data_IF_165120017289
#
_entry.id   IF_165120017289
#
_cell.length_a   1.000
_cell.length_b   1.000
_cell.length_c   1.000
_cell.angle_alpha   90.00
_cell.angle_beta   90.00
_cell.angle_gamma   90.00
#
_symmetry.space_group_name_H-M   'P 1'
#
loop_
_entity.id
_entity.type
_entity.pdbx_description
1 polymer ?
#
# COMPACT_ATOMS: atom_id res chain seq x y z
N UNK A 1 -16.51 -0.21 2.21
CA UNK A 1 -17.39 0.78 1.76
C UNK A 1 -19.04 0.69 0.79
N UNK A 2 -18.45 -0.37 -0.04
CA UNK A 2 -20.34 -0.71 -0.66
C UNK A 2 -20.85 -1.69 0.30
N UNK A 3 -20.46 -2.33 1.40
CA UNK A 3 -21.16 -2.76 2.60
C UNK A 3 -21.82 -1.99 3.06
N UNK A 4 -21.00 -0.69 3.86
CA UNK A 4 -21.51 0.33 4.62
C UNK A 4 -22.71 1.34 3.81
N UNK A 5 -22.47 1.09 2.68
CA UNK A 5 -23.57 1.68 1.50
C UNK A 5 -24.85 0.81 1.93
N UNK A 6 -24.84 -0.37 2.12
CA UNK A 6 -26.39 -1.30 2.05
C UNK A 6 -26.19 -1.17 3.42
N UNK A 7 -25.62 -0.91 4.53
CA UNK A 7 -26.27 -1.24 5.98
C UNK A 7 -26.77 -0.12 6.82
N UNK A 8 -26.26 1.14 5.99
CA UNK A 8 -26.69 2.58 6.67
C UNK A 8 -27.78 3.29 5.69
N UNK A 9 -27.68 2.98 4.51
CA UNK A 9 -28.85 3.20 3.04
C UNK A 9 -29.45 2.50 3.49
N UNK A 10 -30.11 1.30 3.65
CA UNK A 10 -31.03 0.79 2.82
C UNK A 10 -31.41 -0.15 4.27
N UNK A 11 -30.27 -0.52 5.21
CA UNK A 11 -30.98 -1.22 6.83
C UNK A 11 -30.95 -2.48 6.59
N UNK A 12 -30.46 -3.17 5.21
CA UNK A 12 -29.89 -4.69 4.75
C UNK A 12 -28.74 -5.14 5.71
N UNK A 13 -28.96 -5.56 6.27
CA UNK A 13 -27.72 -6.56 6.79
C UNK A 13 -28.16 -7.47 6.67
N UNK A 14 -27.14 -7.63 4.89
CA UNK A 14 -27.26 -9.19 4.20
C UNK A 14 -25.92 -10.16 5.23
N UNK A 15 -25.20 -9.29 6.01
CA UNK A 15 -24.56 -10.22 7.08
C UNK A 15 -25.18 -10.58 8.22
N UNK A 16 -25.94 -10.54 8.51
CA UNK A 16 -26.89 -11.54 9.94
C UNK A 16 -27.84 -11.97 9.09
N UNK A 17 -28.08 -12.13 8.13
CA UNK A 17 -29.08 -13.20 7.73
C UNK A 17 -28.66 -14.76 7.64
N UNK A 18 -27.07 -14.59 7.00
CA UNK A 18 -26.66 -15.92 6.89
C UNK A 18 -25.41 -16.21 7.84
N UNK A 19 -25.21 -17.49 9.06
CA UNK A 19 -23.62 -17.43 9.68
C UNK A 19 -23.07 -17.64 8.80
N UNK A 20 -22.75 -18.54 7.91
CA UNK A 20 -22.10 -18.38 6.72
C UNK A 20 -21.04 -17.16 5.62
N UNK A 21 -22.02 -16.65 5.42
CA UNK A 21 -21.62 -15.32 4.69
C UNK A 21 -20.85 -14.22 6.24
N UNK A 22 -21.65 -14.33 7.35
CA UNK A 22 -21.01 -13.75 8.62
C UNK A 22 -19.44 -14.11 8.48
N UNK A 23 -19.40 -15.17 8.14
CA UNK A 23 -18.22 -15.87 8.51
C UNK A 23 -17.25 -15.31 7.67
N UNK A 24 -17.68 -15.87 5.75
CA UNK A 24 -16.98 -15.20 4.51
C UNK A 24 -16.76 -14.03 4.44
N UNK A 25 -17.32 -13.08 5.35
CA UNK A 25 -17.28 -11.40 5.30
C UNK A 25 -16.40 -11.04 6.29
N UNK A 26 -16.31 -11.52 7.44
CA UNK A 26 -15.28 -11.46 8.73
C UNK A 26 -14.41 -11.56 7.99
N UNK A 27 -14.01 -12.88 7.84
CA UNK A 27 -12.83 -13.60 7.15
C UNK A 27 -12.11 -12.56 5.92
N UNK A 28 -12.44 -11.78 4.69
CA UNK A 28 -12.29 -11.44 3.30
C UNK A 28 -11.90 -10.14 4.20
N UNK A 29 -12.66 -9.17 5.31
CA UNK A 29 -12.42 -7.88 5.54
C UNK A 29 -10.91 -8.42 6.34
N UNK A 30 -10.73 -8.92 7.31
CA UNK A 30 -9.47 -9.16 8.40
C UNK A 30 -8.27 -9.56 7.04
N UNK A 31 -8.79 -10.89 5.85
CA UNK A 31 -7.61 -10.41 4.90
C UNK A 31 -7.05 -9.44 4.38
N UNK A 32 -8.11 -8.94 3.59
CA UNK A 32 -7.77 -7.68 3.11
C UNK A 32 -7.53 -6.17 3.65
N UNK A 33 -7.59 -6.29 5.09
CA UNK A 33 -6.97 -5.28 5.86
C UNK A 33 -5.79 -5.72 6.18
N UNK A 34 -5.00 -7.36 6.50
CA UNK A 34 -3.76 -7.29 6.72
C UNK A 34 -2.70 -7.46 5.55
N UNK A 35 -3.42 -7.90 4.50
CA UNK A 35 -2.85 -8.08 2.83
C UNK A 35 -2.88 -6.66 2.52
N UNK A 36 -3.33 -5.50 2.12
CA UNK A 36 -3.39 -4.46 1.79
C UNK A 36 -1.52 -3.92 2.10
N UNK A 37 -1.69 -3.09 3.53
CA UNK A 37 -0.64 -2.68 3.96
C UNK A 37 0.65 -4.14 3.72
N UNK A 38 0.99 -4.96 3.68
CA UNK A 38 1.81 -6.08 3.76
C UNK A 38 2.15 -5.26 2.35
N UNK A 39 1.32 -5.57 1.47
CA UNK A 39 1.79 -5.46 -0.05
C UNK A 39 2.43 -3.93 -0.51
N UNK A 40 2.01 -3.18 0.47
CA UNK A 40 2.38 -1.64 0.46
C UNK A 40 3.88 -1.49 0.81
N UNK A 41 4.22 -2.75 2.21
CA UNK A 41 6.02 -2.27 2.54
C UNK A 41 6.43 -3.45 1.56
N UNK A 42 6.04 -4.31 1.07
CA UNK A 42 6.91 -5.24 0.37
C UNK A 42 7.13 -4.50 -1.18
N UNK A 43 6.35 -3.65 -1.63
CA UNK A 43 6.35 -2.34 -2.98
C UNK A 43 7.09 -1.35 -2.58
N UNK A 44 7.18 -0.88 -1.30
CA UNK A 44 8.05 -0.15 -0.85
C UNK A 44 9.50 -0.29 -0.34
N UNK A 45 10.06 -1.82 0.04
CA UNK A 45 11.00 -2.90 0.16
C UNK A 45 11.60 -2.63 -1.05
N UNK A 46 10.78 -3.25 -2.36
CA UNK A 46 11.27 -3.50 -3.86
C UNK A 46 11.81 -2.47 -4.54
N UNK A 47 11.12 -0.64 -4.14
CA UNK A 47 11.74 0.17 -4.79
C UNK A 47 12.55 0.80 -3.96
N UNK A 48 12.56 0.39 -2.53
CA UNK A 48 14.08 0.73 -2.16
C UNK A 48 15.31 0.19 -2.24
N UNK A 49 15.27 -1.31 -2.70
CA UNK A 49 15.97 -2.02 -2.98
C UNK A 49 16.57 -1.63 -4.72
N UNK A 50 15.97 -1.67 -5.71
CA UNK A 50 15.80 -0.75 -7.13
C UNK A 50 16.44 0.75 -7.00
N UNK A 51 16.46 1.36 -5.78
CA UNK A 51 17.10 2.48 -5.48
C UNK A 51 18.65 2.38 -5.17
N UNK A 52 18.52 1.36 -4.39
CA UNK A 52 19.99 1.24 -3.74
C UNK A 52 21.36 1.30 -5.16
N UNK A 53 22.46 1.83 -4.97
CA UNK A 53 23.34 1.82 -5.93
C UNK A 53 24.24 0.41 -5.95
N UNK A 54 24.03 -0.67 -4.87
CA UNK A 54 24.80 -1.46 -4.58
C UNK A 54 24.29 -2.79 -5.91
N UNK A 55 25.16 -3.23 -6.60
CA UNK A 55 25.12 -3.67 -7.96
C UNK A 55 24.42 -5.56 -7.74
N UNK A 56 24.79 -5.80 -6.50
CA UNK A 56 24.30 -7.23 -6.42
C UNK A 56 23.17 -7.58 -5.39
N UNK A 57 22.47 -5.86 -5.16
CA UNK A 57 21.23 -6.03 -4.39
C UNK A 57 20.45 -5.62 -5.61
N UNK A 58 20.91 -5.21 -6.36
CA UNK A 58 19.93 -4.76 -7.76
C UNK A 58 19.17 -6.36 -8.41
N UNK A 59 20.50 -7.08 -8.47
CA UNK A 59 19.91 -8.67 -9.27
C UNK A 59 19.32 -9.63 -7.88
N UNK A 60 18.92 -8.71 -7.00
CA UNK A 60 17.73 -9.63 -6.02
C UNK A 60 16.44 -8.90 -6.35
N UNK A 61 16.57 -7.62 -7.02
CA UNK A 61 14.83 -7.54 -7.35
C UNK A 61 14.65 -7.71 -8.50
N UNK A 62 14.66 -8.95 -8.47
CA UNK A 62 14.19 -10.22 -9.90
C UNK A 62 12.10 -10.12 -9.80
N UNK A 63 11.53 -9.65 -10.57
CA UNK A 63 10.12 -9.61 -10.71
C UNK A 63 9.64 -11.11 -10.20
N UNK A 64 10.01 -11.99 -10.46
CA UNK A 64 9.76 -13.51 -10.01
C UNK A 64 9.86 -13.07 -8.15
N UNK A 65 11.20 -12.92 -7.72
CA UNK A 65 11.07 -12.71 -6.21
C UNK A 65 10.09 -11.60 -5.53
N UNK A 66 9.81 -11.07 -6.53
CA UNK A 66 8.39 -9.59 -5.92
C UNK A 66 6.94 -10.57 -6.12
N UNK A 67 6.97 -11.38 -6.93
CA UNK A 67 5.57 -12.62 -7.01
C UNK A 67 5.42 -13.06 -5.83
N UNK A 68 6.76 -14.09 -6.11
CA UNK A 68 7.01 -14.75 -4.73
C UNK A 68 6.74 -14.25 -3.36
N UNK A 69 7.29 -13.40 -2.77
CA UNK A 69 6.99 -12.82 -1.68
C UNK A 69 5.65 -12.25 -1.66
N UNK A 70 4.89 -11.93 -2.52
CA UNK A 70 3.76 -11.27 -2.34
C UNK A 70 2.91 -12.96 -1.96
N UNK A 71 3.20 -13.83 -3.01
CA UNK A 71 2.30 -14.62 -2.78
C UNK A 71 2.49 -16.06 -0.95
N UNK A 72 3.60 -15.48 -0.68
CA UNK A 72 4.07 -16.29 0.47
C UNK A 72 3.15 -15.52 1.58
N UNK A 73 3.52 -13.78 1.36
CA UNK A 73 2.57 -13.33 2.16
C UNK A 73 1.42 -12.79 2.39
N UNK A 74 0.46 -13.37 1.10
CA UNK A 74 -1.03 -13.45 0.67
C UNK A 74 -1.27 -14.96 1.62
N UNK A 75 -0.57 -15.74 1.10
CA UNK A 75 -1.14 -17.19 2.13
C UNK A 75 -0.90 -17.42 3.57
N UNK A 76 0.02 -16.80 3.82
CA UNK A 76 0.53 -16.47 5.11
C UNK A 76 -0.37 -15.70 6.23
N UNK A 77 -1.50 -14.68 4.95
CA UNK A 77 -2.22 -14.03 6.08
C UNK A 77 -3.58 -15.26 5.69
N UNK A 78 -3.74 -15.60 4.80
CA UNK A 78 -5.00 -16.32 4.12
C UNK A 78 -4.91 -17.67 5.47
N UNK A 79 -4.18 -18.25 5.83
CA UNK A 79 -3.70 -19.10 7.00
C UNK A 79 -4.08 -18.59 8.61
N UNK A 80 -3.21 -17.80 8.29
CA UNK A 80 -3.32 -16.70 10.09
C UNK A 80 -5.08 -16.07 10.65
N UNK A 81 -5.59 -16.28 8.90
CA UNK A 81 -7.23 -15.24 9.68
C UNK A 81 -8.29 -16.89 9.82
N UNK A 82 -7.82 -18.21 9.28
CA UNK A 82 -8.46 -19.02 9.39
C UNK A 82 -9.21 -19.05 10.94
N UNK A 83 -9.07 -19.01 11.66
CA UNK A 83 -9.81 -19.05 12.94
C UNK A 83 -10.82 -18.03 12.97
N UNK A 84 -10.61 -17.13 11.98
CA UNK A 84 -12.20 -16.25 11.73
C UNK A 84 -13.17 -17.11 11.69
N UNK A 85 -13.14 -18.11 10.39
CA UNK A 85 -14.01 -18.94 9.68
C UNK A 85 -14.93 -19.68 10.84
N UNK A 86 -14.04 -19.98 11.69
CA UNK A 86 -14.63 -21.14 12.84
C UNK A 86 -15.00 -20.27 13.99
N UNK A 87 -15.07 -19.32 14.69
CA UNK A 87 -15.41 -18.99 15.61
C UNK A 87 -16.20 -17.37 15.43
N UNK A 88 -16.34 -17.10 14.10
CA UNK A 88 -17.64 -15.96 13.51
C UNK A 88 -18.81 -17.11 13.95
N UNK A 89 -19.94 -16.01 14.22
CA UNK A 89 -21.29 -16.45 14.55
C UNK A 89 -22.03 -15.55 14.38
N UNK A 90 -23.09 -15.30 14.35
CA UNK A 90 -24.34 -14.41 14.37
C UNK A 90 -24.77 -14.69 15.83
N UNK A 91 -24.85 -13.70 16.77
CA UNK A 91 -24.95 -13.23 17.63
C UNK A 91 -26.08 -12.35 18.48
N UNK A 92 -26.87 -12.49 19.49
CA UNK A 92 -27.87 -11.58 19.85
C UNK A 92 -27.70 -10.94 20.45
N UNK A 93 -27.35 -9.14 20.45
CA UNK A 93 -27.41 -8.69 21.44
C UNK A 93 -28.38 -8.09 22.34
N UNK A 94 -29.57 -7.58 21.64
CA UNK A 94 -30.19 -7.81 22.40
C UNK A 94 -31.58 -8.24 21.84
N UNK A 95 -33.09 -8.45 22.30
CA UNK A 95 -34.46 -9.09 21.86
C UNK A 95 -34.17 -8.86 20.62
N UNK A 96 -34.55 -9.40 19.25
CA UNK A 96 -34.71 -9.37 18.04
C UNK A 96 -33.25 -8.74 17.42
N UNK A 97 -32.15 -8.51 17.95
CA UNK A 97 -30.90 -7.40 17.31
C UNK A 97 -29.70 -8.19 17.02
N UNK A 98 -29.96 -8.86 16.20
CA UNK A 98 -28.73 -10.02 15.28
C UNK A 98 -27.64 -9.22 14.87
N UNK A 99 -26.40 -9.36 15.41
CA UNK A 99 -25.20 -8.91 14.70
C UNK A 99 -24.02 -10.20 14.44
N UNK A 100 -23.13 -10.05 13.43
CA UNK A 100 -22.42 -10.49 13.11
C UNK A 100 -21.37 -9.90 13.47
N UNK A 101 -20.46 -11.25 14.32
CA UNK A 101 -19.49 -10.96 15.28
C UNK A 101 -19.18 -11.99 15.73
N UNK A 102 -17.44 -11.87 16.27
CA UNK A 102 -16.44 -13.05 16.25
C UNK A 102 -17.01 -13.56 18.45
N UNK A 103 -16.37 -14.61 18.07
CA UNK A 103 -16.93 -15.40 19.32
C UNK A 103 -16.83 -14.96 20.78
N UNK A 104 -17.66 -14.40 21.35
CA UNK A 104 -17.88 -13.44 22.73
C UNK A 104 -16.74 -13.68 23.63
N UNK A 105 -16.52 -15.23 23.48
CA UNK A 105 -15.34 -15.01 24.30
C UNK A 105 -14.17 -14.34 25.16
N UNK A 106 -13.97 -13.98 26.49
CA UNK A 106 -13.30 -12.70 26.94
C UNK A 106 -11.84 -13.11 26.37
N UNK A 107 -11.51 -13.75 26.27
CA UNK A 107 -9.81 -15.02 26.38
C UNK A 107 -9.84 -14.79 24.41
N UNK A 108 -10.76 -15.16 23.60
CA UNK A 108 -10.82 -14.84 22.27
C UNK A 108 -10.81 -13.18 21.96
N UNK A 109 -11.83 -12.36 22.44
CA UNK A 109 -11.86 -10.79 22.38
C UNK A 109 -10.33 -10.41 22.31
N UNK A 110 -9.66 -10.97 23.69
CA UNK A 110 -8.74 -10.16 23.78
C UNK A 110 -7.29 -10.86 22.74
N UNK A 111 -8.07 -11.94 22.54
CA UNK A 111 -6.28 -12.41 21.53
C UNK A 111 -6.60 -11.62 20.12
N UNK A 112 -7.90 -11.50 19.68
CA UNK A 112 -8.25 -10.73 18.04
C UNK A 112 -7.48 -9.39 18.26
N UNK A 113 -8.10 -8.51 19.68
CA UNK A 113 -7.56 -6.96 20.11
C UNK A 113 -6.61 -7.37 19.73
N UNK A 114 -5.43 -7.79 20.58
CA UNK A 114 -3.87 -7.79 20.69
C UNK A 114 -3.12 -7.83 19.73
N UNK A 115 -3.62 -9.06 18.80
CA UNK A 115 -3.22 -9.19 17.44
C UNK A 115 -3.16 -8.02 16.90
N UNK A 116 -4.39 -7.53 16.70
CA UNK A 116 -4.81 -6.34 15.67
C UNK A 116 -3.50 -5.20 16.03
N UNK A 117 -3.41 -4.48 17.44
CA UNK A 117 -3.03 -3.90 17.95
C UNK A 117 -1.44 -3.88 17.51
N UNK A 118 -1.11 -4.92 17.61
CA UNK A 118 0.12 -5.40 17.40
C UNK A 118 0.73 -5.64 16.00
N UNK A 119 -0.29 -5.95 15.13
CA UNK A 119 -0.27 -5.75 13.88
C UNK A 119 -0.09 -4.59 13.31
N UNK A 120 -0.67 -3.53 13.69
CA UNK A 120 -1.09 -2.16 13.17
C UNK A 120 0.34 -1.28 13.95
N UNK A 121 0.40 -1.72 14.86
CA UNK A 121 1.53 -0.75 15.27
C UNK A 121 3.14 -1.08 14.42
N UNK A 122 3.43 -2.75 14.04
CA UNK A 122 4.31 -2.92 13.36
C UNK A 122 4.20 -2.17 11.90
N UNK A 123 3.13 -2.29 11.35
CA UNK A 123 2.99 -2.15 10.14
C UNK A 123 3.57 -0.83 10.36
N UNK A 124 2.53 0.21 11.46
CA UNK A 124 3.33 1.84 11.18
C UNK A 124 4.73 1.94 11.31
N UNK A 125 5.37 0.98 12.50
CA UNK A 125 6.55 1.40 12.78
C UNK A 125 7.73 0.73 11.20
N UNK A 126 7.28 -0.29 10.64
CA UNK A 126 7.92 -0.85 9.42
C UNK A 126 7.77 0.35 8.27
N UNK A 127 6.76 0.98 8.13
CA UNK A 127 6.26 1.86 6.95
C UNK A 127 7.45 3.45 7.51
N UNK A 128 7.01 3.66 8.16
CA UNK A 128 8.18 5.00 8.98
C UNK A 128 9.77 4.63 8.65
N UNK A 129 10.12 3.29 9.33
CA UNK A 129 11.39 3.26 8.61
C UNK A 129 11.64 3.11 7.26
N UNK A 130 10.88 2.38 6.55
CA UNK A 130 10.69 2.47 4.80
C UNK A 130 11.15 4.17 4.58
N UNK A 131 9.93 4.68 4.85
CA UNK A 131 9.52 6.33 4.35
C UNK A 131 11.14 6.57 4.94
N UNK A 132 11.59 6.75 5.91
CA UNK A 132 13.36 7.52 6.21
C UNK A 132 14.36 7.16 5.48
N UNK A 133 14.27 5.44 4.93
CA UNK A 133 15.79 4.65 4.71
C UNK A 133 15.09 5.58 2.68
N UNK A 134 13.85 5.21 2.14
CA UNK A 134 13.79 6.25 1.00
C UNK A 134 13.71 7.58 0.76
N UNK A 135 13.38 8.27 2.23
CA UNK A 135 14.06 9.89 1.65
C UNK A 135 15.75 9.60 2.25
N UNK A 136 16.23 8.92 2.81
CA UNK A 136 17.78 9.16 2.76
C UNK A 136 18.33 8.71 1.45
N UNK A 137 17.95 7.87 0.57
CA UNK A 137 18.25 7.11 -0.81
C UNK A 137 18.07 8.18 -1.98
N UNK A 138 16.95 8.74 -1.52
CA UNK A 138 16.46 9.73 -2.45
C UNK A 138 17.41 11.17 -2.37
N UNK A 139 18.06 11.62 -1.35
CA UNK A 139 18.75 12.50 -1.24
C UNK A 139 20.41 12.10 -1.47
N UNK A 140 20.49 11.03 -1.40
CA UNK A 140 21.86 10.50 -1.60
C UNK A 140 21.86 10.71 -3.08
N UNK A 141 20.78 10.12 -3.92
CA UNK A 141 20.79 10.59 -5.42
C UNK A 141 21.04 11.44 -6.33
N UNK A 142 20.38 12.48 -5.15
CA UNK A 142 20.51 13.81 -6.16
C UNK A 142 21.97 14.34 -5.45
N UNK A 143 22.55 14.11 -4.49
CA UNK A 143 24.00 14.79 -4.27
C UNK A 143 25.18 13.87 -5.52
N UNK A 144 24.92 13.48 -5.64
CA UNK A 144 25.70 12.67 -6.70
C UNK A 144 26.49 13.29 -7.37
N UNK A 145 27.58 13.62 -8.21
CA UNK A 145 28.02 14.94 -9.12
C UNK A 145 27.61 13.80 -11.08
N UNK A 146 27.23 15.25 -11.43
CA UNK A 146 26.58 14.65 -12.94
C UNK A 146 27.71 13.61 -13.96
N UNK A 147 28.57 13.68 -13.86
CA UNK A 147 30.10 12.64 -14.03
C UNK A 147 29.81 11.23 -13.37
N UNK A 148 29.40 11.13 -12.54
CA UNK A 148 29.35 9.58 -11.73
C UNK A 148 28.00 9.08 -12.67
N UNK A 149 27.55 9.62 -13.04
CA UNK A 149 25.73 9.45 -13.40
C UNK A 149 25.88 8.46 -15.00
N UNK A 150 26.80 8.49 -15.61
CA UNK A 150 26.71 7.74 -16.90
C UNK A 150 27.21 6.25 -16.73
N UNK A 151 28.11 6.17 -15.24
CA UNK A 151 27.66 4.67 -15.11
C UNK A 151 26.80 3.36 -14.33
N UNK A 152 26.20 4.27 -13.73
CA UNK A 152 24.76 4.10 -12.72
C UNK A 152 24.03 4.20 -13.79
N UNK A 153 22.83 3.19 -14.04
CA UNK A 153 21.91 2.82 -14.99
C UNK A 153 20.86 3.49 -14.16
N UNK A 154 20.62 4.96 -15.43
CA UNK A 154 19.62 6.18 -15.00
C UNK A 154 17.95 5.37 -14.74
N UNK A 155 17.89 5.38 -13.10
CA UNK A 155 16.70 5.37 -13.11
C UNK A 155 15.43 5.94 -13.73
N UNK A 156 14.79 5.07 -14.13
CA UNK A 156 13.81 5.99 -15.47
C UNK A 156 12.77 7.06 -14.27
N UNK A 157 12.25 7.87 -14.66
CA UNK A 157 11.82 9.26 -14.16
C UNK A 157 10.52 8.47 -13.71
N UNK A 158 9.97 7.64 -14.32
CA UNK A 158 8.75 6.74 -14.33
C UNK A 158 8.89 6.03 -12.50
N UNK A 159 10.29 5.43 -12.67
CA UNK A 159 10.30 4.97 -10.89
C UNK A 159 10.98 6.11 -10.08
N UNK A 160 10.73 7.12 -10.49
CA UNK A 160 10.75 8.13 -9.16
C UNK A 160 9.72 8.71 -8.93
N UNK A 161 9.01 8.92 -10.00
CA UNK A 161 7.00 8.98 -9.65
C UNK A 161 6.83 8.24 -8.21
N UNK A 162 6.62 6.72 -9.19
CA UNK A 162 6.19 5.88 -8.35
C UNK A 162 6.58 5.63 -7.26
N UNK A 163 8.55 5.80 -7.14
CA UNK A 163 8.66 6.10 -5.15
C UNK A 163 7.97 7.04 -4.51
N UNK A 164 7.60 7.96 -5.14
CA UNK A 164 7.59 9.35 -4.19
C UNK A 164 5.66 9.48 -4.30
N UNK A 165 4.92 8.38 -5.13
CA UNK A 165 3.73 8.22 -4.92
C UNK A 165 3.58 7.11 -3.83
N UNK A 166 4.34 6.25 -3.29
CA UNK A 166 4.33 4.99 -2.22
C UNK A 166 4.54 6.04 -1.44
N UNK A 167 5.90 6.92 -1.47
CA UNK A 167 5.99 7.72 -0.15
C UNK A 167 4.77 8.24 0.29
N UNK A 168 3.84 9.28 -0.12
CA UNK A 168 2.90 10.30 0.03
C UNK A 168 1.85 8.87 0.48
N UNK A 169 1.57 7.92 -0.35
CA UNK A 169 0.83 6.86 0.50
C UNK A 169 1.17 6.17 1.83
N UNK A 170 2.42 6.19 1.91
CA UNK A 170 3.20 5.62 3.37
C UNK A 170 3.14 6.49 4.34
N UNK A 171 3.26 8.07 4.27
CA UNK A 171 2.39 8.99 4.89
C UNK A 171 0.93 9.38 5.81
N UNK A 172 0.11 9.01 4.19
CA UNK A 172 -1.30 9.22 4.68
C UNK A 172 -1.44 8.15 5.42
N UNK A 173 -1.04 6.40 5.18
CA UNK A 173 -1.45 5.39 5.63
C UNK A 173 -0.82 5.72 7.33
N UNK A 174 0.30 6.27 7.63
CA UNK A 174 0.52 5.98 9.02
C UNK A 174 0.29 7.34 9.66
N UNK A 175 -0.44 8.07 9.32
CA UNK A 175 -0.93 9.56 9.80
C UNK A 175 -2.31 8.77 10.12
N UNK A 176 -2.89 7.88 9.46
CA UNK A 176 -4.55 7.53 9.89
C UNK A 176 -4.67 6.78 10.93
N UNK A 177 -3.64 5.20 10.84
CA UNK A 177 -3.20 4.68 11.43
C UNK A 177 -2.71 4.69 12.83
N UNK A 178 -2.00 6.07 13.26
CA UNK A 178 -1.76 6.97 14.56
C UNK A 178 -3.18 6.95 15.40
N UNK A 179 -3.94 7.20 14.74
CA UNK A 179 -5.66 7.49 15.07
C UNK A 179 -6.25 6.41 15.68
N UNK A 180 -6.26 5.18 15.25
CA UNK A 180 -6.93 4.17 15.35
C UNK A 180 -6.02 3.67 16.48
N UNK A 181 -4.68 3.69 16.68
CA UNK A 181 -3.86 2.73 17.63
C UNK A 181 -4.10 3.77 18.72
N UNK A 182 -4.18 5.21 19.13
CA UNK A 182 -4.27 5.71 19.71
C UNK A 182 -6.43 5.18 20.46
N UNK A 183 -7.09 5.36 19.70
CA UNK A 183 -8.05 4.42 20.24
C UNK A 183 -8.24 3.32 20.85
N UNK A 184 -7.45 2.54 20.15
CA UNK A 184 -7.29 0.70 21.05
C UNK A 184 -6.70 1.00 22.34
N UNK A 185 -5.08 2.09 22.16
CA UNK A 185 -4.96 2.33 23.19
C UNK A 185 -6.07 3.02 24.60
N UNK A 186 -6.74 3.84 24.49
CA UNK A 186 -7.93 4.27 24.81
C UNK A 186 -8.67 3.10 25.81
N UNK A 187 -9.14 2.27 24.86
CA UNK A 187 -9.68 1.40 25.16
C UNK A 187 -9.55 0.07 25.99
N UNK A 188 -8.15 0.16 25.72
CA UNK A 188 -7.25 -0.60 26.81
C UNK A 188 -7.42 -0.22 28.07
N UNK A 189 -7.22 1.23 28.55
CA UNK A 189 -6.94 2.16 29.31
C UNK A 189 -8.14 1.91 30.04
N UNK A 190 -9.58 2.18 29.46
CA UNK A 190 -10.69 2.43 30.06
C UNK A 190 -11.41 0.95 30.45
N UNK A 191 -10.38 0.16 29.74
CA UNK A 191 -10.97 -1.56 30.28
C UNK A 191 -11.87 -1.74 31.65
N UNK A 192 -11.30 -1.49 32.53
CA UNK A 192 -11.97 -1.76 34.00
C UNK A 192 -12.92 -0.59 34.71
N UNK A 193 -12.81 0.31 34.02
CA UNK A 193 -13.45 1.56 34.46
C UNK A 193 -14.92 1.61 34.32
N UNK A 194 -16.08 1.77 35.37
CA UNK A 194 -17.34 1.42 35.23
C UNK A 194 -18.30 3.09 34.42
N UNK A 195 -18.08 2.97 32.97
CA UNK A 195 -18.48 4.05 32.11
C UNK A 195 -19.80 4.34 32.51
N UNK A 196 -20.22 5.70 32.24
CA UNK A 196 -21.48 6.00 32.52
C UNK A 196 -21.81 6.31 30.61
N UNK A 197 -23.55 6.56 30.29
CA UNK A 197 -24.02 6.14 29.10
C UNK A 197 -23.65 7.21 28.20
N UNK A 198 -23.08 9.00 28.77
CA UNK A 198 -22.39 10.04 28.06
C UNK A 198 -21.02 9.59 27.79
N UNK A 199 -20.41 8.39 28.16
CA UNK A 199 -18.73 8.33 27.94
C UNK A 199 -18.95 7.23 26.96
N UNK A 200 -20.14 5.75 26.97
CA UNK A 200 -19.75 5.44 26.22
C UNK A 200 -20.65 6.01 24.93
N UNK A 201 -21.16 6.64 24.65
CA UNK A 201 -21.66 7.38 23.59
C UNK A 201 -20.49 8.23 22.67
N UNK A 202 -19.82 8.72 24.00
CA UNK A 202 -18.77 9.66 22.86
C UNK A 202 -17.37 8.88 22.63
N UNK A 203 -17.40 7.59 23.59
CA UNK A 203 -16.19 6.23 23.05
C UNK A 203 -16.53 5.58 21.71
N UNK A 204 -18.20 5.75 21.55
CA UNK A 204 -18.71 4.91 20.31
C UNK A 204 -18.59 6.18 19.43
N UNK A 205 -18.44 7.32 19.27
CA UNK A 205 -18.64 8.61 18.12
C UNK A 205 -17.17 8.37 17.90
N UNK A 206 -15.99 8.42 18.73
CA UNK A 206 -14.60 8.45 18.43
C UNK A 206 -14.31 7.44 17.89
N UNK A 207 -14.70 5.98 18.16
CA UNK A 207 -14.54 4.54 17.07
C UNK A 207 -14.80 4.81 15.98
N UNK A 208 -16.26 5.03 15.89
CA UNK A 208 -16.75 5.18 14.76
C UNK A 208 -15.67 6.33 13.85
N UNK A 209 -15.58 7.58 14.18
CA UNK A 209 -14.84 8.67 13.27
C UNK A 209 -13.49 8.04 13.01
N UNK A 210 -12.71 7.49 14.21
CA UNK A 210 -11.06 7.04 13.99
C UNK A 210 -11.29 5.63 13.07
N UNK A 211 -12.19 4.90 12.99
CA UNK A 211 -12.63 3.92 12.17
C UNK A 211 -12.87 4.48 10.44
N UNK A 212 -13.52 5.40 10.27
CA UNK A 212 -13.77 6.01 9.05
C UNK A 212 -12.80 6.75 8.57
N UNK A 213 -11.81 7.50 9.31
CA UNK A 213 -11.03 8.17 9.20
C UNK A 213 -9.84 6.61 8.77
N UNK A 214 -9.37 5.48 9.04
CA UNK A 214 -9.15 4.24 9.12
C UNK A 214 -9.18 3.96 7.45
N UNK A 215 -10.39 4.35 7.21
CA UNK A 215 -10.88 3.59 6.07
C UNK A 215 -10.03 4.20 4.82
N UNK A 216 -9.70 5.85 5.05
CA UNK A 216 -9.30 7.07 4.20
C UNK A 216 -8.11 6.53 3.04
N UNK A 217 -6.84 5.61 3.75
CA UNK A 217 -5.97 5.50 2.99
C UNK A 217 -6.83 4.46 2.03
N UNK A 218 -7.09 3.53 2.31
CA UNK A 218 -7.84 2.60 1.10
C UNK A 218 -8.00 3.13 0.18
N UNK A 219 -8.95 4.29 0.01
CA UNK A 219 -9.50 4.86 -0.93
C UNK A 219 -8.72 6.10 -1.42
N UNK A 220 -8.10 6.51 -1.13
CA UNK A 220 -7.21 7.77 -1.07
C UNK A 220 -5.86 7.00 -2.10
N UNK A 221 -5.40 5.54 -1.96
CA UNK A 221 -4.65 4.98 -3.40
C UNK A 221 -5.11 5.40 -4.74
N UNK A 222 -6.02 5.90 -5.06
CA UNK A 222 -6.50 6.46 -6.24
C UNK A 222 -5.97 8.07 -6.75
N UNK A 223 -6.51 8.34 -5.61
CA UNK A 223 -6.20 10.02 -5.57
C UNK A 223 -4.48 10.19 -5.58
N UNK A 224 -3.98 9.72 -4.79
CA UNK A 224 -2.38 10.00 -4.69
C UNK A 224 -2.24 9.00 -6.16
N UNK A 225 -2.30 8.41 -6.55
CA UNK A 225 -1.67 8.29 -8.51
C UNK A 225 -2.21 9.10 -9.05
N UNK A 226 -3.46 9.47 -9.06
CA UNK A 226 -4.09 10.66 -10.19
C UNK A 226 -3.33 11.81 -10.25
N UNK A 227 -3.04 12.26 -8.36
CA UNK A 227 -2.67 13.90 -8.45
C UNK A 227 -1.14 13.71 -8.22
N UNK A 228 -0.13 12.74 -8.10
CA UNK A 228 0.97 12.78 -8.09
C UNK A 228 1.79 12.14 -9.23
N UNK A 229 1.19 11.25 -9.70
CA UNK A 229 1.58 10.68 -11.24
C UNK A 229 1.49 11.02 -12.59
N UNK A 230 2.71 11.84 -12.98
CA UNK A 230 2.16 12.84 -14.63
C UNK A 230 1.58 11.35 -15.55
N UNK A 231 2.79 10.73 -15.67
CA UNK A 231 2.53 9.43 -16.18
C UNK A 231 1.58 8.08 -16.16
N UNK A 232 0.68 8.41 -14.77
CA UNK A 232 -0.66 7.68 -14.63
C UNK A 232 -1.59 8.35 -15.07
N UNK A 233 -1.54 9.64 -15.18
CA UNK A 233 -2.52 10.62 -15.42
C UNK A 233 -2.63 10.33 -16.90
N UNK A 234 -1.62 10.22 -17.91
CA UNK A 234 -1.79 10.15 -19.51
C UNK A 234 -2.03 9.21 -19.43
N UNK A 235 -1.36 7.97 -18.89
CA UNK A 235 -2.24 6.79 -19.11
C UNK A 235 -3.53 6.50 -19.30
N UNK A 236 -4.60 7.12 -18.12
CA UNK A 236 -5.49 7.64 -17.83
C UNK A 236 -6.19 8.51 -18.75
N UNK A 237 -5.78 9.21 -19.62
CA UNK A 237 -5.98 10.50 -20.28
C UNK A 237 -6.35 9.10 -21.71
N UNK A 238 -5.31 8.63 -21.55
CA UNK A 238 -5.16 7.66 -23.27
C UNK A 238 -6.49 6.58 -22.88
N UNK A 239 -6.51 5.89 -21.86
CA UNK A 239 -7.37 4.72 -21.58
C UNK A 239 -8.66 5.21 -22.13
N UNK A 240 -8.97 6.79 -21.23
CA UNK A 240 -10.54 7.50 -21.77
C UNK A 240 -10.41 7.71 -23.04
N UNK A 241 -9.81 8.33 -23.71
CA UNK A 241 -9.46 8.94 -25.38
C UNK A 241 -9.80 6.98 -26.31
N UNK A 242 -9.62 6.20 -25.62
CA UNK A 242 -9.87 4.96 -26.75
C UNK A 242 -11.18 4.20 -26.02
N UNK A 243 -11.64 4.51 -25.23
CA UNK A 243 -13.05 4.25 -24.51
C UNK A 243 -13.72 5.55 -25.19
N UNK A 244 -13.96 6.29 -25.36
CA UNK A 244 -14.55 7.60 -25.82
C UNK A 244 -14.63 8.35 -27.31
N UNK A 245 -13.29 7.76 -27.68
CA UNK A 245 -12.55 8.02 -28.83
C UNK A 245 -12.97 7.05 -29.46
N UNK A 246 -13.80 6.54 -31.01
CA UNK A 246 -13.73 5.67 -31.68
C UNK A 246 -12.10 5.34 -32.62
N UNK A 247 -10.95 4.35 -32.65
CA UNK A 247 -10.44 4.05 -33.02
C UNK A 247 -9.79 4.76 -33.92
N UNK A 248 -8.54 5.98 -33.08
CA UNK A 248 -8.03 7.02 -33.65
C UNK A 248 -6.73 6.28 -33.80
N UNK A 249 -6.23 5.75 -34.87
CA UNK A 249 -4.81 5.10 -34.92
C UNK A 249 -3.98 6.08 -34.22
N UNK A 250 -3.20 5.61 -32.71
CA UNK A 250 -2.17 6.44 -32.61
C UNK A 250 -1.29 6.83 -33.37
N UNK A 251 -0.71 7.71 -33.41
CA UNK A 251 0.64 8.33 -33.70
C UNK A 251 1.86 7.02 -32.95
N UNK A 252 1.98 6.79 -33.93
CA UNK A 252 3.52 5.91 -33.10
C UNK A 252 4.52 6.97 -32.68
N UNK A 253 4.72 6.65 -31.59
CA UNK A 253 5.70 7.48 -30.58
C UNK A 253 6.90 7.12 -31.92
N UNK A 254 7.50 8.62 -31.69
CA UNK A 254 8.89 8.39 -32.66
C UNK A 254 9.82 8.23 -31.38
N UNK A 255 10.43 6.95 -31.85
CA UNK A 255 11.76 6.34 -30.64
C UNK A 255 12.65 7.87 -30.81
N UNK A 256 12.93 8.55 -30.10
CA UNK A 256 14.31 9.56 -30.05
C UNK A 256 15.23 9.21 -30.56
N UNK A 257 15.42 9.64 -31.97
CA UNK A 257 16.23 9.45 -33.16
C UNK A 257 17.59 9.84 -32.61
N UNK A 258 18.20 8.54 -31.60
CA UNK A 258 19.49 8.54 -31.17
C UNK A 258 20.24 8.48 -33.04
N UNK A 259 20.35 9.32 -32.89
CA UNK A 259 21.97 9.81 -34.26
C UNK A 259 23.08 9.79 -33.56
N UNK A 260 23.56 8.67 -33.25
CA UNK A 260 24.92 8.26 -33.47
C UNK A 260 25.46 9.62 -33.91
N UNK A 261 25.98 10.92 -33.46
CA UNK A 261 27.11 11.38 -33.88
C UNK A 261 28.13 10.82 -33.52
N UNK A 262 28.51 9.73 -33.82
CA UNK A 262 29.90 8.77 -33.99
C UNK A 262 30.37 9.79 -35.16
N UNK A 263 31.00 10.56 -34.87
CA UNK A 263 31.89 11.63 -35.49
C UNK A 263 33.42 11.02 -35.22
N UNK A 264 33.63 9.68 -36.18
CA UNK A 264 35.02 9.12 -36.70
C UNK A 264 35.69 10.36 -36.73
N UNK A 265 36.57 10.90 -36.27
CA UNK A 265 37.52 12.21 -36.88
C UNK A 265 38.93 10.92 -36.74
N UNK A 266 38.98 10.13 -37.98
CA UNK A 266 40.10 10.00 -38.16
C UNK A 266 40.43 10.94 -39.63
N UNK A 267 41.93 11.55 -39.70
CA UNK A 267 42.77 11.06 -39.83
C UNK A 267 44.25 11.93 -39.51
N UNK A 268 45.09 11.00 -39.25
CA UNK A 268 46.55 11.34 -39.10
C UNK A 268 47.91 10.03 -39.14
N UNK A 269 47.94 9.71 -40.00
CA UNK A 269 48.85 9.17 -40.58
C UNK A 269 50.21 9.93 -41.30
N UNK A 270 51.32 10.09 -40.14
CA UNK A 270 52.40 10.83 -40.85
C UNK A 270 53.75 9.51 -40.99
N UNK A 271 53.40 9.45 -42.07
CA UNK A 271 54.56 8.70 -42.93
C UNK A 271 55.50 9.57 -43.37
N UNK A 272 56.96 9.21 -42.98
CA UNK A 272 58.18 9.75 -43.85
C UNK A 272 59.02 10.88 -43.45
N UNK A 273 60.01 10.79 -42.96
CA UNK A 273 61.12 10.95 -44.44
C UNK A 273 62.32 10.22 -43.45
N UNK A 274 62.95 9.55 -43.95
CA UNK A 274 64.36 8.47 -43.91
C UNK A 274 65.54 9.66 -44.35
N UNK A 275 66.18 9.99 -43.27
CA UNK A 275 67.81 10.60 -44.35
C UNK A 275 68.72 10.48 -43.11
N UNK A 276 69.78 9.77 -43.45
CA UNK A 276 71.03 9.87 -43.19
C UNK A 276 71.76 9.56 -41.83
#
# INVERSE_FOLDING_TARGET
>A
MLASIFIYGYNINIQNTNVVLCKIYLYVAFLFASVTPTILILASIDRLLISSQNVDTHLYSSKRLAYFSISISTAFWMIYHVHLLIKANIVEIYPSVFVCYYGLSATYVNYIFYSVMVMDVSFSILMIILSILSFKNVRQIRILPRQQRGQVRTMKKKDFQLLRCLFVQGIIFTFFCIFIAADFTYQAAERDRIQTSRNEAISTFIYNLFTTLYNIPFCANFYVFVSFSKAFRQDVKQLVRKMFGKDTIAPREEEPNNRENINYKAPGANSVAISN
#
